data_IF_411523803494
#
_entry.id   IF_411523803494
#
_cell.length_a   1.000
_cell.length_b   1.000
_cell.length_c   1.000
_cell.angle_alpha   90.00
_cell.angle_beta   90.00
_cell.angle_gamma   90.00
#
_symmetry.space_group_name_H-M   'P 1'
#
loop_
_entity.id
_entity.type
_entity.pdbx_description
1 polymer ?
#
# COMPACT_ATOMS: atom_id res chain seq x y z
N UNK A 1 -22.87 -38.15 52.62
CA UNK A 1 -21.71 -38.36 51.97
C UNK A 1 -21.28 -39.21 51.07
N UNK A 2 -21.51 -40.23 51.20
CA UNK A 2 -21.85 -41.57 50.17
C UNK A 2 -22.07 -41.85 48.82
N UNK A 3 -23.43 -40.86 48.79
CA UNK A 3 -24.05 -40.60 47.73
C UNK A 3 -23.99 -39.19 46.35
N UNK A 4 -23.05 -38.73 47.00
CA UNK A 4 -22.40 -37.23 46.23
C UNK A 4 -21.02 -37.92 45.32
N UNK A 5 -20.54 -38.96 45.78
CA UNK A 5 -18.99 -39.44 45.45
C UNK A 5 -19.62 -39.85 43.57
N UNK A 6 -20.20 -40.45 43.34
CA UNK A 6 -20.79 -40.94 41.91
C UNK A 6 -20.51 -39.60 40.97
N UNK A 7 -21.28 -38.68 41.41
CA UNK A 7 -21.76 -37.41 40.62
C UNK A 7 -20.62 -36.39 40.66
N UNK A 8 -19.84 -36.90 41.23
CA UNK A 8 -18.83 -35.74 40.93
C UNK A 8 -17.90 -35.92 39.57
N UNK A 9 -17.07 -36.77 39.09
CA UNK A 9 -16.89 -36.71 37.55
C UNK A 9 -17.75 -36.69 36.51
N UNK A 10 -19.44 -36.77 37.24
CA UNK A 10 -20.45 -36.47 35.65
C UNK A 10 -20.44 -34.20 35.69
N UNK A 11 -20.07 -33.85 37.29
CA UNK A 11 -20.11 -32.43 37.34
C UNK A 11 -19.00 -31.80 36.59
N UNK A 12 -17.54 -32.75 36.75
CA UNK A 12 -16.87 -32.06 36.46
C UNK A 12 -16.68 -32.51 34.87
N UNK A 13 -17.08 -33.31 34.35
CA UNK A 13 -17.44 -33.64 32.64
C UNK A 13 -18.28 -32.16 32.19
N UNK A 14 -19.39 -31.91 32.49
CA UNK A 14 -20.22 -30.93 32.72
C UNK A 14 -19.55 -29.61 32.68
N UNK A 15 -18.32 -29.06 33.60
CA UNK A 15 -17.69 -28.25 33.48
C UNK A 15 -16.73 -28.28 32.37
N UNK A 16 -16.12 -29.61 31.95
CA UNK A 16 -15.23 -29.19 30.65
C UNK A 16 -16.09 -29.03 29.45
N UNK A 17 -17.41 -29.51 29.53
CA UNK A 17 -17.76 -29.24 28.17
C UNK A 17 -18.23 -28.07 28.15
N UNK A 18 -19.23 -27.24 29.29
CA UNK A 18 -19.36 -25.63 29.51
C UNK A 18 -18.08 -24.71 29.08
N UNK A 19 -16.89 -25.20 29.76
CA UNK A 19 -15.78 -24.72 29.49
C UNK A 19 -15.54 -24.43 27.60
N UNK A 20 -15.49 -25.88 27.30
CA UNK A 20 -15.26 -25.58 25.72
C UNK A 20 -16.00 -25.43 25.33
N UNK A 21 -17.18 -25.29 25.15
CA UNK A 21 -18.38 -24.58 24.65
C UNK A 21 -18.33 -23.10 24.12
N UNK A 22 -17.84 -22.98 26.27
CA UNK A 22 -17.27 -21.34 26.49
C UNK A 22 -16.32 -20.74 25.17
N UNK A 23 -15.18 -21.40 25.38
CA UNK A 23 -14.07 -21.39 24.70
C UNK A 23 -14.06 -21.34 22.94
N UNK A 24 -15.32 -22.02 22.13
CA UNK A 24 -15.75 -22.13 21.28
C UNK A 24 -15.91 -20.41 20.71
N UNK A 25 -17.41 -20.38 21.62
CA UNK A 25 -17.52 -19.15 21.14
C UNK A 25 -17.00 -18.03 21.49
N UNK A 26 -16.63 -18.07 22.52
CA UNK A 26 -15.18 -16.70 21.99
C UNK A 26 -14.30 -16.79 20.94
N UNK A 27 -13.75 -18.03 20.86
CA UNK A 27 -12.99 -18.16 19.06
C UNK A 27 -14.37 -17.01 17.96
N UNK A 28 -15.09 -18.20 17.60
CA UNK A 28 -16.13 -17.28 16.69
C UNK A 28 -16.05 -15.95 16.42
N UNK A 29 -16.43 -15.38 17.83
CA UNK A 29 -16.78 -14.20 18.19
C UNK A 29 -15.92 -13.25 17.54
N UNK A 30 -14.68 -13.61 17.96
CA UNK A 30 -13.24 -13.04 17.70
C UNK A 30 -13.06 -13.07 16.47
N UNK A 31 -13.13 -14.27 15.62
CA UNK A 31 -13.29 -14.74 14.11
C UNK A 31 -14.22 -13.68 13.42
N UNK A 32 -15.06 -13.36 13.64
CA UNK A 32 -16.64 -12.47 13.30
C UNK A 32 -15.56 -11.04 13.11
N UNK A 33 -15.48 -10.37 14.48
CA UNK A 33 -15.10 -9.18 14.48
C UNK A 33 -13.45 -9.36 13.97
N UNK A 34 -12.77 -9.98 13.40
CA UNK A 34 -11.38 -10.06 12.73
C UNK A 34 -12.06 -9.98 11.08
N UNK A 35 -12.91 -10.67 9.94
CA UNK A 35 -13.79 -10.40 9.26
C UNK A 35 -14.23 -9.55 8.94
N UNK A 36 -15.28 -8.87 9.73
CA UNK A 36 -15.45 -7.73 9.47
C UNK A 36 -14.82 -6.53 9.35
N UNK A 37 -13.72 -6.69 10.28
CA UNK A 37 -12.83 -5.76 10.12
C UNK A 37 -12.05 -5.65 8.92
N UNK A 38 -11.78 -6.65 8.38
CA UNK A 38 -11.02 -6.80 7.10
C UNK A 38 -12.16 -6.40 5.81
N UNK A 39 -13.35 -7.18 6.15
CA UNK A 39 -14.45 -6.64 4.62
C UNK A 39 -14.57 -4.97 4.67
N UNK A 40 -14.79 -3.85 6.11
CA UNK A 40 -14.58 -2.79 5.95
C UNK A 40 -13.71 -2.17 5.68
N UNK A 41 -12.35 -2.66 5.38
CA UNK A 41 -11.19 -2.62 4.93
C UNK A 41 -10.87 -1.93 3.48
N UNK A 42 -11.62 -3.64 3.32
CA UNK A 42 -11.91 -3.79 1.91
C UNK A 42 -12.04 -2.44 1.03
N UNK A 43 -13.45 -2.57 1.52
CA UNK A 43 -14.57 -1.62 1.30
C UNK A 43 -14.29 -0.04 1.39
N UNK A 44 -13.66 0.14 2.19
CA UNK A 44 -13.04 1.79 2.39
C UNK A 44 -12.13 1.95 1.33
N UNK A 45 -10.80 0.82 1.03
CA UNK A 45 -9.71 0.85 0.05
C UNK A 45 -10.70 1.28 -1.56
N UNK A 46 -11.22 0.28 -1.79
CA UNK A 46 -11.79 0.04 -2.64
C UNK A 46 -12.55 1.76 -3.38
N UNK A 47 -13.25 2.11 -2.50
CA UNK A 47 -13.56 3.45 -2.47
C UNK A 47 -12.53 4.38 -2.87
N UNK A 48 -11.73 4.67 -2.02
CA UNK A 48 -10.48 5.28 -1.68
C UNK A 48 -9.45 5.34 -3.30
N UNK A 49 -9.74 4.29 -3.68
CA UNK A 49 -8.92 3.93 -4.90
C UNK A 49 -9.90 4.19 -6.00
N UNK A 50 -10.89 3.99 -6.34
CA UNK A 50 -11.72 4.38 -7.41
C UNK A 50 -12.07 6.09 -7.14
N UNK A 51 -11.71 6.62 -6.29
CA UNK A 51 -11.80 8.05 -5.87
C UNK A 51 -10.47 8.71 -6.74
N UNK A 52 -9.42 8.07 -6.45
CA UNK A 52 -8.32 8.56 -6.69
C UNK A 52 -7.61 8.31 -8.10
N UNK A 53 -8.41 7.26 -8.44
CA UNK A 53 -8.30 7.05 -10.47
C UNK A 53 -9.38 8.44 -11.00
N UNK A 54 -10.25 8.89 -10.45
CA UNK A 54 -11.33 9.39 -11.01
C UNK A 54 -10.78 10.70 -11.52
N UNK A 55 -9.51 11.28 -10.78
CA UNK A 55 -9.20 12.52 -11.09
C UNK A 55 -8.16 12.53 -11.95
N UNK A 56 -7.01 11.14 -11.94
CA UNK A 56 -6.32 11.41 -13.55
C UNK A 56 -6.77 10.81 -14.59
N UNK A 57 -8.11 10.37 -14.60
CA UNK A 57 -9.60 9.68 -15.50
C UNK A 57 -9.69 10.80 -15.96
N UNK A 58 -9.73 12.11 -15.76
CA UNK A 58 -10.34 13.26 -15.79
C UNK A 58 -9.61 14.02 -16.56
N UNK A 59 -8.56 14.16 -16.12
CA UNK A 59 -7.21 15.11 -16.81
C UNK A 59 -7.24 14.13 -17.74
N UNK A 60 -6.82 13.08 -18.39
CA UNK A 60 -6.07 12.56 -19.41
C UNK A 60 -7.31 12.78 -20.46
N UNK A 61 -8.98 12.46 -20.10
CA UNK A 61 -10.31 12.68 -21.23
C UNK A 61 -10.20 14.37 -21.34
N UNK A 62 -10.38 15.21 -20.66
CA UNK A 62 -9.90 16.40 -20.37
C UNK A 62 -8.87 17.11 -21.73
N UNK A 63 -7.59 16.91 -21.24
CA UNK A 63 -6.70 16.52 -22.59
C UNK A 63 -6.66 16.30 -23.84
N UNK A 64 -7.47 15.00 -24.33
CA UNK A 64 -7.74 14.11 -25.24
C UNK A 64 -8.45 14.96 -25.84
N UNK A 65 -9.82 15.63 -25.04
CA UNK A 65 -10.80 16.24 -25.72
C UNK A 65 -10.15 17.51 -26.47
N UNK A 66 -9.15 18.65 -25.56
CA UNK A 66 -8.56 19.96 -25.81
C UNK A 66 -7.33 19.37 -27.15
N UNK A 67 -7.28 17.65 -27.14
CA UNK A 67 -6.26 17.74 -28.58
C UNK A 67 -7.62 17.87 -29.23
N UNK A 68 -8.43 17.20 -29.20
CA UNK A 68 -9.32 16.23 -30.55
C UNK A 68 -9.81 18.18 -31.34
N UNK A 69 -10.25 18.64 -30.08
CA UNK A 69 -10.99 19.97 -30.53
C UNK A 69 -9.78 21.24 -31.97
N UNK A 70 -8.59 20.37 -32.26
CA UNK A 70 -7.87 21.26 -32.88
C UNK A 70 -7.09 22.62 -32.66
N UNK A 71 -7.71 23.16 -31.76
CA UNK A 71 -7.42 24.32 -30.70
C UNK A 71 -6.12 24.64 -30.69
N UNK A 72 -5.15 23.44 -30.78
CA UNK A 72 -3.75 23.53 -30.04
C UNK A 72 -2.73 23.15 -31.83
N UNK A 73 -3.73 22.92 -32.72
CA UNK A 73 -2.62 22.79 -34.10
C UNK A 73 -1.68 24.33 -34.00
N UNK A 74 -1.74 25.33 -33.91
CA UNK A 74 -0.46 25.98 -34.27
C UNK A 74 -0.17 26.62 -32.85
N UNK A 75 -0.34 25.69 -31.61
CA UNK A 75 0.64 25.77 -30.60
C UNK A 75 1.47 24.80 -29.86
N UNK A 76 2.36 24.43 -30.52
CA UNK A 76 3.01 22.91 -30.20
C UNK A 76 3.19 22.60 -28.79
N UNK A 77 3.93 24.16 -28.13
CA UNK A 77 4.22 23.78 -26.76
C UNK A 77 3.38 23.53 -26.16
N UNK A 78 1.61 23.96 -26.33
CA UNK A 78 0.61 23.52 -25.44
C UNK A 78 0.21 22.09 -25.84
N UNK A 79 -0.03 21.70 -27.19
CA UNK A 79 -0.07 20.28 -27.71
C UNK A 79 1.11 19.58 -26.84
N UNK A 80 2.29 19.51 -26.54
CA UNK A 80 3.77 19.11 -25.94
C UNK A 80 2.56 18.55 -24.96
N UNK A 81 2.99 19.85 -23.66
CA UNK A 81 2.26 20.14 -22.72
C UNK A 81 1.00 18.94 -22.10
N UNK A 82 0.09 19.20 -23.27
CA UNK A 82 -0.80 18.48 -22.69
C UNK A 82 -0.89 17.00 -23.30
N UNK A 83 0.19 16.43 -24.29
CA UNK A 83 0.49 15.09 -24.34
C UNK A 83 1.44 14.58 -23.05
N UNK A 84 1.96 15.66 -22.61
CA UNK A 84 2.97 14.95 -21.05
C UNK A 84 2.23 14.65 -19.92
N UNK A 85 1.37 15.98 -19.81
CA UNK A 85 0.41 15.64 -18.86
C UNK A 85 -0.50 14.46 -18.60
N UNK A 86 -1.23 14.22 -20.04
CA UNK A 86 -1.64 12.91 -20.21
C UNK A 86 -0.83 11.32 -20.08
N UNK A 87 0.13 11.74 -20.54
CA UNK A 87 1.25 10.44 -20.32
C UNK A 87 1.57 10.46 -18.94
N UNK A 88 1.59 11.22 -18.30
CA UNK A 88 2.09 11.53 -17.07
C UNK A 88 1.21 10.39 -16.30
N UNK A 89 -0.26 11.24 -16.14
CA UNK A 89 -1.87 10.75 -15.55
C UNK A 89 -1.64 9.35 -15.81
N UNK A 90 -1.33 8.95 -16.91
CA UNK A 90 -1.54 7.30 -17.62
C UNK A 90 -0.47 6.32 -16.14
N UNK A 91 1.09 6.79 -16.26
CA UNK A 91 1.96 6.46 -15.22
C UNK A 91 1.13 6.28 -14.18
N UNK A 92 0.68 7.52 -13.80
CA UNK A 92 -0.17 7.44 -12.33
C UNK A 92 -1.05 6.00 -12.13
N UNK A 93 -1.81 6.06 -12.93
CA UNK A 93 -2.86 4.89 -13.43
C UNK A 93 -2.15 3.68 -13.01
N UNK A 94 -1.46 3.20 -13.43
CA UNK A 94 -0.65 2.30 -14.10
C UNK A 94 0.19 1.80 -12.13
N UNK A 95 0.91 2.92 -11.98
CA UNK A 95 1.27 2.48 -10.32
C UNK A 95 0.53 2.60 -9.53
N UNK A 96 -1.00 3.49 -9.36
CA UNK A 96 -1.88 2.33 -8.68
C UNK A 96 -2.55 1.14 -9.12
N UNK A 97 -2.87 0.86 -10.39
CA UNK A 97 -3.13 -0.55 -10.62
C UNK A 97 -2.23 -1.75 -10.11
N UNK A 98 -0.76 -1.88 -9.71
CA UNK A 98 0.05 -2.49 -9.87
C UNK A 98 0.23 -2.29 -8.13
N UNK A 99 -0.07 -1.14 -7.75
CA UNK A 99 -0.66 -1.34 -5.67
C UNK A 99 -1.49 -1.93 -5.81
N UNK A 100 -2.73 -2.24 -6.18
CA UNK A 100 -3.76 -3.03 -6.25
C UNK A 100 -3.28 -4.60 -6.16
N UNK A 101 -2.69 -5.08 -7.53
CA UNK A 101 -2.32 -6.05 -7.67
C UNK A 101 -1.47 -6.99 -7.02
N UNK A 102 -0.61 -6.01 -6.31
CA UNK A 102 0.08 -6.17 -4.61
C UNK A 102 -0.16 -6.61 -3.66
N UNK A 103 -1.37 -5.90 -3.10
CA UNK A 103 -2.06 -5.64 -2.51
C UNK A 103 -2.87 -7.48 -2.22
N UNK A 104 -3.69 -7.41 -3.44
CA UNK A 104 -4.58 -8.53 -3.87
C UNK A 104 -3.59 -9.92 -3.69
N UNK A 105 -2.53 -9.97 -3.97
CA UNK A 105 -1.28 -10.74 -3.91
C UNK A 105 -0.90 -11.11 -2.15
N UNK A 106 -0.55 -10.16 -1.80
CA UNK A 106 -0.35 -10.31 0.35
C UNK A 106 -1.28 -11.13 0.63
N UNK A 107 -2.89 -10.06 0.33
CA UNK A 107 -4.44 -10.83 0.77
C UNK A 107 -4.49 -12.62 0.68
N UNK A 108 -4.13 -12.81 -0.54
CA UNK A 108 -4.40 -14.30 -0.53
C UNK A 108 -3.39 -15.51 -0.22
N UNK A 109 -1.95 -14.84 0.29
CA UNK A 109 -0.95 -15.18 0.64
C UNK A 109 -0.59 -15.53 -0.77
N UNK A 110 -0.54 -15.32 -2.43
CA UNK A 110 0.05 -15.51 -3.25
C UNK A 110 1.71 -14.57 -3.77
N UNK A 111 1.69 -14.19 -2.64
CA UNK A 111 3.09 -13.25 -2.92
C UNK A 111 4.12 -13.91 -3.05
N UNK A 112 4.86 -13.96 -4.08
CA UNK A 112 5.91 -15.04 -3.91
C UNK A 112 7.49 -13.64 -4.27
N UNK A 113 8.29 -13.57 -3.07
CA UNK A 113 9.16 -12.77 -2.78
C UNK A 113 10.57 -13.99 -4.03
N UNK A 114 10.91 -12.86 -4.76
CA UNK A 114 12.26 -12.88 -5.48
C UNK A 114 13.47 -11.92 -4.51
N UNK A 115 13.50 -12.79 -3.62
CA UNK A 115 15.06 -12.67 -2.72
C UNK A 115 16.28 -12.55 -3.26
N UNK A 116 17.11 -11.61 -3.50
CA UNK A 116 18.17 -11.39 -3.94
C UNK A 116 19.17 -10.06 -3.47
N UNK A 117 20.29 -10.57 -3.66
CA UNK A 117 21.33 -9.34 -2.50
C UNK A 117 21.35 -7.99 -3.51
N UNK A 118 20.40 -7.39 -2.70
CA UNK A 118 20.20 -5.75 -2.96
C UNK A 118 21.28 -4.67 -2.34
N UNK A 119 22.16 -3.99 -3.59
CA UNK A 119 22.97 -3.01 -3.17
C UNK A 119 22.05 -1.91 -2.65
N UNK A 120 21.69 -1.06 -1.34
CA UNK A 120 21.42 -0.01 -1.38
C UNK A 120 21.58 1.30 -1.72
N UNK A 121 23.03 1.32 -1.75
CA UNK A 121 23.55 3.07 -2.66
C UNK A 121 23.04 2.71 -3.63
N UNK A 122 22.80 2.55 -4.83
CA UNK A 122 22.14 2.53 -6.17
C UNK A 122 20.81 3.07 -6.14
N UNK A 123 20.17 1.98 -5.21
CA UNK A 123 18.80 2.09 -4.70
C UNK A 123 18.47 3.44 -4.44
N UNK A 124 19.04 3.90 -3.62
CA UNK A 124 18.94 4.92 -2.87
C UNK A 124 18.89 6.00 -3.52
N UNK A 125 19.74 6.12 -4.63
CA UNK A 125 20.31 7.55 -5.50
C UNK A 125 19.37 7.55 -6.14
N UNK A 126 18.75 6.51 -6.84
CA UNK A 126 17.54 6.18 -8.40
C UNK A 126 16.42 7.19 -6.91
N UNK A 127 15.96 6.70 -5.96
CA UNK A 127 15.22 7.67 -5.56
C UNK A 127 15.26 8.92 -4.92
N UNK A 128 16.20 9.45 -4.46
CA UNK A 128 16.51 10.61 -4.27
C UNK A 128 16.26 11.49 -5.45
N UNK A 129 17.50 11.12 -7.21
CA UNK A 129 17.21 11.36 -8.07
C UNK A 129 15.70 11.92 -8.63
N UNK A 130 14.60 10.55 -8.68
CA UNK A 130 13.00 10.75 -8.95
C UNK A 130 12.49 11.76 -7.74
N UNK A 131 12.69 12.12 -6.33
CA UNK A 131 12.24 12.72 -5.57
C UNK A 131 12.43 14.18 -5.54
N UNK A 132 13.87 14.16 -5.98
CA UNK A 132 14.12 15.58 -6.29
C UNK A 132 13.63 16.38 -7.51
N UNK A 133 13.18 15.74 -8.47
CA UNK A 133 12.81 16.22 -10.06
C UNK A 133 11.25 16.24 -9.36
N UNK A 134 10.91 15.16 -8.44
CA UNK A 134 8.75 15.42 -8.29
C UNK A 134 8.43 16.57 -7.25
N UNK A 135 9.60 16.58 -6.17
CA UNK A 135 9.11 17.64 -5.10
C UNK A 135 9.31 19.23 -5.47
N UNK A 136 8.61 19.95 -5.47
CA UNK A 136 8.68 21.57 -5.50
C UNK A 136 9.11 22.31 -4.02
N UNK A 137 9.13 21.04 -2.81
CA UNK A 137 9.85 21.38 -1.52
C UNK A 137 11.34 21.69 -1.85
N UNK A 138 11.89 22.40 -0.98
CA UNK A 138 13.22 21.97 -0.39
C UNK A 138 13.79 20.83 0.36
N UNK A 139 13.96 19.93 -0.33
CA UNK A 139 14.17 18.20 0.50
C UNK A 139 16.01 18.26 0.32
N UNK A 140 16.18 18.57 1.43
CA UNK A 140 17.78 17.91 1.95
C UNK A 140 18.32 16.48 2.54
N UNK A 141 18.58 15.46 1.38
CA UNK A 141 18.89 14.18 1.79
C UNK A 141 19.73 14.04 2.64
N UNK A 142 20.49 13.07 3.17
CA UNK A 142 21.83 13.23 3.84
C UNK A 142 21.41 11.18 3.93
N UNK A 143 22.53 10.80 3.74
CA UNK A 143 22.84 8.99 3.41
C UNK A 143 23.72 8.84 4.34
N UNK A 144 23.27 7.62 5.16
CA UNK A 144 24.57 7.22 6.40
C UNK A 144 24.71 5.32 6.21
N UNK A 145 25.57 4.96 5.52
CA UNK A 145 25.44 3.54 5.68
C UNK A 145 26.40 2.90 6.35
N UNK A 146 26.10 2.50 7.91
CA UNK A 146 26.66 2.18 9.08
C UNK A 146 26.82 0.53 8.88
N UNK A 147 27.65 -0.27 8.13
CA UNK A 147 28.38 -1.43 7.74
C UNK A 147 27.19 -1.69 7.19
N UNK A 148 26.33 -1.81 6.79
CA UNK A 148 25.24 -2.67 6.11
C UNK A 148 25.00 -1.96 4.70
N UNK A 149 26.03 -2.43 3.29
CA UNK A 149 26.13 -1.81 2.26
C UNK A 149 24.66 -2.63 1.36
N UNK A 150 24.34 -3.78 1.40
CA UNK A 150 23.75 -4.86 1.05
C UNK A 150 22.46 -5.50 1.70
N UNK A 151 21.28 -5.87 0.94
CA UNK A 151 20.37 -6.91 1.97
C UNK A 151 19.83 -7.71 0.97
N UNK A 152 19.37 -8.78 2.05
CA UNK A 152 18.73 -10.07 0.77
C UNK A 152 17.61 -9.63 1.33
N UNK A 153 16.90 -8.98 -0.27
CA UNK A 153 15.57 -8.57 -0.43
C UNK A 153 14.89 -8.69 -1.57
N UNK A 154 13.74 -8.37 -1.84
CA UNK A 154 12.97 -8.23 -3.17
C UNK A 154 13.51 -6.63 -3.61
N UNK A 155 13.93 -6.63 -4.71
CA UNK A 155 14.68 -5.43 -4.79
C UNK A 155 13.40 -4.56 -4.83
N UNK A 156 12.17 -4.92 -5.94
CA UNK A 156 10.85 -4.48 -5.98
C UNK A 156 10.20 -3.96 -5.14
N UNK A 157 9.78 -5.02 -4.21
CA UNK A 157 9.53 -4.58 -3.11
C UNK A 157 10.07 -3.61 -1.76
N UNK A 158 11.94 -3.63 -1.80
CA UNK A 158 12.27 -2.59 -1.26
C UNK A 158 11.93 -1.59 -1.65
N UNK A 159 12.26 -1.13 -3.06
CA UNK A 159 12.24 -0.12 -3.74
C UNK A 159 10.42 0.47 -3.45
N UNK A 160 9.68 -0.08 -3.54
CA UNK A 160 8.30 0.18 -3.01
C UNK A 160 7.86 0.84 -2.07
N UNK A 161 8.62 -0.17 -0.50
CA UNK A 161 8.82 0.81 0.84
C UNK A 161 9.36 2.03 0.74
N UNK A 162 10.75 1.98 0.23
CA UNK A 162 11.48 3.13 0.79
C UNK A 162 10.61 4.05 -0.28
N UNK A 163 10.33 4.27 -1.42
CA UNK A 163 9.79 5.43 -1.94
C UNK A 163 8.41 5.80 -1.50
N UNK A 164 7.63 4.92 -0.55
CA UNK A 164 6.44 5.04 -0.10
C UNK A 164 6.87 6.26 1.42
N UNK A 165 8.47 5.44 2.08
CA UNK A 165 8.36 6.28 3.33
C UNK A 165 9.17 7.63 2.78
N UNK A 166 9.43 7.79 1.57
CA UNK A 166 10.28 9.28 1.62
C UNK A 166 9.36 10.07 0.83
N UNK A 167 8.37 9.49 0.38
CA UNK A 167 6.83 10.51 0.16
C UNK A 167 6.18 10.82 1.15
N UNK A 168 5.65 9.88 2.08
CA UNK A 168 5.19 10.19 3.25
C UNK A 168 5.77 11.30 4.19
N UNK A 169 7.56 11.14 4.10
CA UNK A 169 8.33 11.83 5.01
C UNK A 169 8.03 13.39 4.68
N UNK A 170 8.20 13.69 3.03
CA UNK A 170 7.67 15.12 2.15
C UNK A 170 6.68 15.30 2.39
N UNK A 171 5.43 14.83 1.83
CA UNK A 171 3.80 14.70 2.37
C UNK A 171 3.67 15.74 3.95
N UNK A 172 3.75 15.03 4.73
CA UNK A 172 3.43 14.94 6.17
C UNK A 172 4.72 15.97 6.89
N UNK A 173 5.63 16.39 6.34
CA UNK A 173 6.56 17.63 6.97
C UNK A 173 6.20 19.08 6.60
N UNK A 174 6.77 19.94 7.27
CA UNK A 174 6.33 21.19 7.43
C UNK A 174 7.44 21.97 5.80
N UNK A 175 7.59 23.04 5.87
CA UNK A 175 8.53 23.44 4.96
C UNK A 175 9.56 22.97 4.52
N UNK A 176 10.45 22.81 5.53
CA UNK A 176 11.34 22.11 4.97
C UNK A 176 11.86 20.69 5.58
N UNK A 177 12.33 19.81 4.77
CA UNK A 177 12.26 18.24 5.06
C UNK A 177 13.87 17.50 5.35
N UNK A 178 14.23 16.88 6.51
CA UNK A 178 15.93 16.76 6.06
C UNK A 178 15.45 14.92 6.04
N UNK A 179 15.60 14.04 5.36
CA UNK A 179 15.39 12.97 5.06
C UNK A 179 16.53 11.98 4.75
#
# INVERSE_FOLDING_TARGET
>A
VLILMPLWPLLLSLGLMFLLIACCVFYQVKMIFMQRRLALFQRDFTYAMIHDMKSPLNTILMGAHILNTGKLEEQAEKKKKSLQAISDECNHLLTLSNRVILLTQIEKDELQLHKETVVLEPLIDDLIEKFRLKTHKPVEFSKAFHHCNSVYADAFCLREILSNLIDNAIKYSGETVKI
#
